data_IF_589735342581
#
_entry.id   IF_589735342581
#
_cell.length_a   1.000
_cell.length_b   1.000
_cell.length_c   1.000
_cell.angle_alpha   90.00
_cell.angle_beta   90.00
_cell.angle_gamma   90.00
#
_symmetry.space_group_name_H-M   'P 1'
#
loop_
_entity.id
_entity.type
_entity.pdbx_description
1 polymer ?
#
# COMPACT_ATOMS: atom_id res chain seq x y z
N UNK A 1 -12.84 48.61 -25.14
CA UNK A 1 -13.69 47.58 -24.75
C UNK A 1 -13.08 46.49 -25.13
N UNK A 2 -12.06 45.80 -26.10
CA UNK A 2 -11.46 44.62 -26.38
C UNK A 2 -10.40 44.49 -25.64
N UNK A 3 -9.83 45.26 -24.92
CA UNK A 3 -8.04 45.32 -23.98
C UNK A 3 -8.38 45.00 -22.81
N UNK A 4 -9.58 45.61 -21.93
CA UNK A 4 -10.34 44.67 -20.82
C UNK A 4 -10.42 43.74 -20.62
N UNK A 5 -11.18 43.14 -21.48
CA UNK A 5 -11.79 41.86 -21.80
C UNK A 5 -10.55 41.13 -22.20
N UNK A 6 -9.41 41.15 -22.91
CA UNK A 6 -8.01 40.46 -23.09
C UNK A 6 -7.67 40.55 -21.91
N UNK A 7 -7.41 41.23 -21.23
CA UNK A 7 -6.69 41.06 -19.71
C UNK A 7 -7.31 40.04 -18.91
N UNK A 8 -8.47 40.22 -18.60
CA UNK A 8 -9.67 39.53 -18.03
C UNK A 8 -9.70 38.54 -18.03
N UNK A 9 -10.00 37.96 -19.60
CA UNK A 9 -9.57 36.46 -20.22
C UNK A 9 -8.09 36.07 -19.98
N UNK A 10 -6.78 37.06 -19.69
CA UNK A 10 -5.87 36.31 -19.48
C UNK A 10 -5.49 35.84 -17.94
N UNK A 11 -5.86 36.82 -17.36
CA UNK A 11 -6.58 36.88 -16.21
C UNK A 11 -6.73 35.36 -14.87
N UNK A 12 -8.34 35.52 -15.85
CA UNK A 12 -8.72 34.16 -15.64
C UNK A 12 -7.89 32.76 -16.14
N UNK A 13 -7.39 32.53 -16.92
CA UNK A 13 -6.59 31.96 -17.99
C UNK A 13 -5.27 31.28 -16.99
N UNK A 14 -4.54 32.57 -16.34
CA UNK A 14 -3.91 32.30 -15.78
C UNK A 14 -4.18 31.78 -14.45
N UNK A 15 -5.11 32.23 -13.99
CA UNK A 15 -5.63 31.52 -12.34
C UNK A 15 -6.30 30.13 -12.43
N UNK A 16 -6.28 29.74 -13.91
CA UNK A 16 -6.95 27.60 -14.03
C UNK A 16 -5.42 27.30 -14.05
N UNK A 17 -4.10 28.27 -14.69
CA UNK A 17 -3.23 27.38 -14.45
C UNK A 17 -2.41 26.95 -13.03
N UNK A 18 -2.81 27.62 -11.84
CA UNK A 18 -2.77 27.87 -10.65
C UNK A 18 -3.39 26.58 -9.83
N UNK A 19 -3.89 25.93 -10.07
CA UNK A 19 -4.85 25.11 -9.22
C UNK A 19 -5.04 23.63 -9.82
N UNK A 20 -4.52 22.82 -10.44
CA UNK A 20 -4.40 21.43 -10.43
C UNK A 20 -3.12 20.99 -9.61
N UNK A 21 -3.57 20.83 -8.12
CA UNK A 21 -2.91 20.10 -7.68
C UNK A 21 -3.22 18.92 -7.87
N UNK A 22 -1.81 18.03 -7.50
CA UNK A 22 -1.66 16.77 -8.60
C UNK A 22 -2.59 15.99 -7.57
N UNK A 23 -3.20 14.82 -8.01
CA UNK A 23 -3.86 13.28 -7.01
C UNK A 23 -2.78 12.44 -7.58
N UNK A 24 -1.87 11.90 -6.85
CA UNK A 24 -1.33 10.94 -6.77
C UNK A 24 -1.41 9.96 -6.75
N UNK A 25 -2.95 9.22 -6.03
CA UNK A 25 -3.61 8.22 -6.06
C UNK A 25 -4.76 7.79 -7.21
N UNK A 26 -4.61 6.79 -7.81
CA UNK A 26 -5.89 6.15 -8.34
C UNK A 26 -6.26 5.50 -7.97
N UNK A 27 -6.93 5.40 -6.66
CA UNK A 27 -7.44 4.15 -6.01
C UNK A 27 -9.09 4.30 -6.22
N UNK A 28 -8.99 2.35 -6.50
CA UNK A 28 -10.43 2.04 -6.32
C UNK A 28 -11.05 1.80 -5.18
N UNK A 29 -12.21 2.13 -4.35
CA UNK A 29 -12.53 1.38 -3.43
C UNK A 29 -14.11 0.59 -3.88
N UNK A 30 -14.09 -0.27 -2.97
CA UNK A 30 -15.35 -1.48 -3.17
C UNK A 30 -15.58 -1.70 -1.63
N UNK A 31 -16.62 -1.92 -1.24
CA UNK A 31 -17.21 -1.66 0.36
C UNK A 31 -18.44 -2.99 -0.64
N UNK A 32 -17.78 -4.41 0.40
CA UNK A 32 -18.78 -5.76 0.11
C UNK A 32 -19.73 -5.59 1.71
N UNK A 33 -20.95 -5.59 1.36
CA UNK A 33 -21.69 -5.26 2.58
C UNK A 33 -23.06 -6.47 2.72
N UNK A 34 -22.99 -7.67 2.11
CA UNK A 34 -24.02 -8.50 1.59
C UNK A 34 -24.38 -9.28 2.59
N UNK A 35 -23.18 -9.22 3.94
CA UNK A 35 -23.83 -10.01 5.32
C UNK A 35 -24.27 -9.15 6.54
N UNK A 36 -24.27 -7.49 6.04
CA UNK A 36 -25.39 -6.57 7.00
C UNK A 36 -26.22 -6.48 7.17
N UNK A 37 -27.23 -6.98 7.90
CA UNK A 37 -28.08 -6.57 8.21
C UNK A 37 -28.79 -4.87 8.34
N UNK A 38 -28.48 -4.44 7.29
CA UNK A 38 -28.83 -2.95 6.90
C UNK A 38 -30.25 -1.96 6.56
N UNK A 39 -31.13 -2.02 6.88
CA UNK A 39 -32.55 -1.00 6.47
C UNK A 39 -31.96 -0.15 5.12
N UNK A 40 -30.99 -0.08 5.08
CA UNK A 40 -30.85 1.21 3.42
C UNK A 40 -29.37 0.79 3.27
N UNK A 41 -29.07 -0.21 1.51
CA UNK A 41 -28.16 -0.63 1.48
C UNK A 41 -27.19 0.54 0.58
N UNK A 42 -27.89 1.80 0.19
CA UNK A 42 -27.47 2.69 -0.58
C UNK A 42 -26.60 3.35 -0.13
N UNK A 43 -26.16 3.70 1.46
CA UNK A 43 -25.04 3.95 2.24
C UNK A 43 -23.74 4.04 1.61
N UNK A 44 -23.92 2.52 1.67
CA UNK A 44 -22.54 1.62 1.16
C UNK A 44 -21.89 1.88 -0.75
N UNK A 45 -22.95 2.84 -1.30
CA UNK A 45 -22.48 2.78 -2.13
C UNK A 45 -22.19 4.55 -2.02
N UNK A 46 -22.66 5.34 -1.56
CA UNK A 46 -22.08 6.73 -1.20
C UNK A 46 -20.59 6.39 -0.52
N UNK A 47 -20.52 5.44 0.52
CA UNK A 47 -19.50 5.56 1.35
C UNK A 47 -18.43 5.08 -0.15
N UNK A 48 -18.53 4.44 -0.78
CA UNK A 48 -17.74 3.60 -2.01
C UNK A 48 -16.97 4.91 -2.61
N UNK A 49 -17.90 6.56 -2.77
CA UNK A 49 -17.92 7.25 -4.00
C UNK A 49 -16.77 8.27 -2.62
N UNK A 50 -17.41 8.27 -1.44
CA UNK A 50 -16.82 9.37 -0.18
C UNK A 50 -15.51 8.96 -0.12
N UNK A 51 -15.32 7.92 0.01
CA UNK A 51 -13.59 7.50 0.33
C UNK A 51 -13.10 7.04 -0.82
N UNK A 52 -13.35 6.91 -2.26
CA UNK A 52 -12.85 7.52 -3.11
C UNK A 52 -12.30 8.60 -3.35
N UNK A 53 -13.30 9.28 -3.83
CA UNK A 53 -13.32 11.15 -3.43
C UNK A 53 -11.94 11.39 -2.76
N UNK A 54 -12.05 11.18 -1.33
CA UNK A 54 -11.54 11.55 0.05
C UNK A 54 -9.44 10.98 -0.68
N UNK A 55 -9.36 9.74 -1.10
CA UNK A 55 -8.25 9.43 -1.25
C UNK A 55 -7.65 9.61 -2.24
N UNK A 56 -8.57 9.73 -3.37
CA UNK A 56 -8.22 10.72 -5.13
C UNK A 56 -7.96 12.20 -5.07
N UNK A 57 -9.26 12.59 -4.71
CA UNK A 57 -8.82 14.07 -4.41
C UNK A 57 -8.14 15.13 -3.81
N UNK A 58 -7.80 14.68 -2.66
CA UNK A 58 -6.74 15.24 -2.17
C UNK A 58 -5.07 14.99 -2.30
N UNK A 59 -4.39 16.07 -2.32
CA UNK A 59 -3.19 16.36 -2.41
C UNK A 59 -2.51 15.22 -1.08
N UNK A 60 -1.24 14.33 -1.39
CA UNK A 60 -0.91 13.55 0.01
C UNK A 60 0.77 14.30 -0.22
N UNK A 61 0.98 14.91 -1.34
CA UNK A 61 2.66 15.33 -1.37
C UNK A 61 2.63 16.01 -2.31
N UNK A 62 3.73 16.91 -2.22
CA UNK A 62 4.15 18.06 -3.18
C UNK A 62 4.70 18.08 -4.11
N UNK A 63 4.22 16.71 -5.25
CA UNK A 63 4.83 16.49 -5.95
C UNK A 63 4.19 16.36 -7.24
N UNK A 64 4.17 16.48 -8.39
CA UNK A 64 2.87 16.75 -9.69
C UNK A 64 3.60 15.18 -10.51
N UNK A 65 2.25 14.74 -10.37
CA UNK A 65 1.86 13.46 -10.83
C UNK A 65 1.47 13.43 -12.43
N UNK A 66 1.72 13.11 -13.89
CA UNK A 66 1.07 12.70 -14.88
C UNK A 66 -0.26 11.82 -14.51
N UNK A 67 -1.28 12.01 -15.24
CA UNK A 67 -2.50 10.95 -15.22
C UNK A 67 -2.21 9.35 -15.16
N UNK A 68 -1.01 9.16 -16.11
CA UNK A 68 -0.14 7.05 -15.92
C UNK A 68 0.45 7.40 -15.36
N UNK A 69 1.32 8.06 -14.74
CA UNK A 69 2.13 7.96 -13.75
C UNK A 69 1.59 7.78 -11.59
N UNK A 70 -0.15 7.90 -11.74
CA UNK A 70 -0.31 8.06 -10.66
C UNK A 70 -0.54 6.40 -10.30
N UNK A 71 -0.30 6.39 -9.13
CA UNK A 71 -0.12 4.80 -7.68
C UNK A 71 -1.96 4.17 -8.45
N UNK A 72 -1.61 3.14 -8.74
CA UNK A 72 -2.85 2.31 -8.80
C UNK A 72 -2.94 1.64 -7.83
N UNK A 73 -4.14 2.14 -6.93
CA UNK A 73 -4.27 1.17 -6.12
C UNK A 73 -5.66 0.69 -5.31
N UNK A 74 -6.42 -0.53 -4.68
CA UNK A 74 -7.50 -0.74 -4.36
C UNK A 74 -7.78 -0.64 -2.77
N UNK A 75 -9.10 -0.17 -3.22
CA UNK A 75 -8.91 -0.88 -1.14
C UNK A 75 -10.51 -1.46 -0.98
N UNK A 76 -10.22 -2.65 -0.58
CA UNK A 76 -11.63 -3.71 -0.55
C UNK A 76 -11.93 -3.62 0.92
N UNK A 77 -13.00 -3.21 1.12
CA UNK A 77 -13.70 -3.51 2.73
C UNK A 77 -14.77 -4.21 2.77
N UNK A 78 -14.78 -5.15 3.57
CA UNK A 78 -15.71 -6.27 3.47
C UNK A 78 -16.13 -5.58 5.24
N UNK A 79 -17.40 -5.48 4.70
CA UNK A 79 -18.36 -4.97 6.39
C UNK A 79 -19.02 -6.03 6.64
N UNK A 80 -18.75 -6.19 8.05
CA UNK A 80 -18.87 -7.70 8.33
C UNK A 80 -20.55 -7.19 9.58
N UNK A 81 -20.07 -6.00 10.46
CA UNK A 81 -21.59 -5.97 11.03
C UNK A 81 -21.71 -4.47 11.48
N UNK A 82 -22.93 -3.78 11.69
CA UNK A 82 -23.07 -2.49 12.09
C UNK A 82 -23.57 -2.50 13.88
N UNK A 83 -22.65 -2.17 14.54
CA UNK A 83 -23.51 -2.84 15.83
C UNK A 83 -24.43 -1.42 16.29
N UNK A 84 -24.29 -0.34 15.61
CA UNK A 84 -25.19 0.79 16.05
C UNK A 84 -25.11 1.88 14.48
N UNK A 85 -26.07 2.57 14.14
CA UNK A 85 -26.60 3.23 13.33
C UNK A 85 -24.80 4.13 12.60
N UNK A 86 -24.22 4.59 12.04
CA UNK A 86 -23.51 5.16 11.82
C UNK A 86 -22.22 4.30 11.94
N UNK A 87 -22.36 3.02 12.63
CA UNK A 87 -20.78 2.59 13.45
C UNK A 87 -20.76 1.22 12.64
N UNK A 88 -19.53 0.86 12.28
CA UNK A 88 -19.21 -0.12 10.94
C UNK A 88 -18.01 -1.10 11.34
N UNK A 89 -17.90 -2.18 11.34
CA UNK A 89 -16.84 -3.17 11.77
C UNK A 89 -16.99 -3.65 10.40
N UNK A 90 -15.35 -4.52 10.10
CA UNK A 90 -15.04 -5.43 9.08
C UNK A 90 -13.36 -5.39 8.83
N UNK A 91 -13.36 -6.29 7.73
CA UNK A 91 -12.09 -6.09 7.31
C UNK A 91 -11.44 -5.59 5.98
N UNK A 92 -10.70 -4.90 6.24
CA UNK A 92 -10.03 -4.71 4.28
C UNK A 92 -9.05 -5.13 4.08
N UNK A 93 -8.52 -4.97 3.03
CA UNK A 93 -7.62 -5.20 2.11
C UNK A 93 -7.10 -4.23 1.32
N UNK A 94 -5.98 -3.92 1.13
CA UNK A 94 -4.91 -2.67 0.78
C UNK A 94 -4.11 -3.29 -0.70
N UNK A 95 -4.06 -2.43 -1.01
CA UNK A 95 -3.52 -2.91 -1.94
C UNK A 95 -2.41 -2.17 -3.00
N UNK A 96 -1.13 -1.71 -3.58
CA UNK A 96 -0.76 -0.77 -4.77
C UNK A 96 0.21 -2.16 -5.96
N UNK A 97 -0.25 -1.19 -7.20
CA UNK A 97 0.99 -2.10 -7.93
C UNK A 97 1.54 -0.65 -9.11
N UNK A 98 2.40 -1.37 -9.44
CA UNK A 98 3.16 -0.39 -9.89
C UNK A 98 3.60 -1.38 -11.65
N UNK A 99 3.90 -0.76 -12.86
CA UNK A 99 3.73 -0.91 -13.49
C UNK A 99 5.67 -1.47 -13.64
N UNK A 100 5.67 -2.68 -14.34
CA UNK A 100 7.18 -3.39 -14.67
C UNK A 100 7.59 -2.28 -15.73
N UNK A 101 8.92 -1.92 -15.92
CA UNK A 101 9.99 -1.99 -17.05
C UNK A 101 9.73 -2.40 -18.22
N UNK A 102 9.44 -1.89 -19.64
CA UNK A 102 9.48 -3.08 -20.61
C UNK A 102 8.65 -4.21 -20.72
N UNK A 103 7.34 -4.35 -19.51
CA UNK A 103 6.54 -5.30 -19.59
C UNK A 103 4.90 -5.34 -19.48
N UNK A 104 4.43 -6.28 -20.04
CA UNK A 104 2.80 -5.89 -20.14
C UNK A 104 2.10 -6.10 -18.71
N UNK A 105 2.71 -6.23 -18.17
CA UNK A 105 2.16 -6.34 -16.90
C UNK A 105 2.30 -5.65 -15.59
N UNK A 106 1.71 -5.83 -14.49
CA UNK A 106 1.68 -4.93 -13.54
C UNK A 106 2.41 -5.79 -12.25
N UNK A 107 2.69 -5.62 -11.10
CA UNK A 107 3.39 -6.25 -9.75
C UNK A 107 3.37 -4.92 -8.69
N UNK A 108 2.80 -5.43 -7.54
CA UNK A 108 2.27 -5.11 -6.23
C UNK A 108 3.50 -4.48 -5.32
N UNK A 109 3.64 -3.30 -5.64
CA UNK A 109 4.36 -2.48 -4.55
C UNK A 109 4.18 -2.09 -3.16
N UNK A 110 2.70 -2.35 -2.68
CA UNK A 110 2.12 -2.44 -1.44
C UNK A 110 1.08 -3.66 -1.67
N UNK A 111 0.91 -4.25 -0.08
CA UNK A 111 -0.04 -5.28 -0.21
C UNK A 111 -0.15 -5.73 0.98
N UNK A 112 -1.96 -5.18 1.76
CA UNK A 112 -1.87 -5.86 3.08
C UNK A 112 -3.41 -6.36 2.99
N UNK A 113 -3.45 -7.80 3.03
CA UNK A 113 -4.42 -8.62 2.61
C UNK A 113 -5.69 -8.63 4.03
N UNK A 114 -5.52 -7.89 4.93
CA UNK A 114 -6.47 -7.98 5.88
C UNK A 114 -6.39 -7.54 7.07
N UNK A 115 -6.12 -6.50 7.24
CA UNK A 115 -6.20 -5.60 8.36
C UNK A 115 -8.09 -5.72 9.14
N UNK A 116 -7.87 -6.46 10.00
CA UNK A 116 -8.93 -7.42 10.77
C UNK A 116 -9.84 -6.11 12.36
N UNK A 117 -9.17 -5.20 12.53
CA UNK A 117 -9.13 -4.08 13.01
C UNK A 117 -9.97 -2.68 12.60
N UNK A 118 -10.28 -2.70 11.47
CA UNK A 118 -11.47 -1.48 10.67
C UNK A 118 -12.92 -1.68 11.49
N UNK A 119 -12.38 -0.72 12.06
CA UNK A 119 -13.74 0.15 12.94
C UNK A 119 -13.91 1.50 12.21
N UNK A 120 -15.27 1.48 12.13
CA UNK A 120 -15.35 3.17 11.55
C UNK A 120 -16.94 3.93 11.85
N UNK A 121 -16.85 5.28 12.13
CA UNK A 121 -18.19 6.05 12.01
C UNK A 121 -18.27 6.83 10.70
N UNK A 122 -19.50 6.25 10.35
CA UNK A 122 -19.87 7.39 8.87
C UNK A 122 -21.36 7.67 9.02
N UNK A 123 -21.36 8.79 8.84
CA UNK A 123 -22.95 9.78 8.37
C UNK A 123 -22.91 10.60 7.26
N UNK A 124 -24.02 9.79 6.53
CA UNK A 124 -24.06 10.29 4.93
C UNK A 124 -24.17 11.94 5.13
N UNK A 125 -24.01 12.28 4.30
CA UNK A 125 -23.35 13.47 3.99
C UNK A 125 -22.78 14.99 4.78
N UNK A 126 -22.00 13.77 5.60
CA UNK A 126 -21.10 14.60 6.75
C UNK A 126 -19.68 14.69 5.53
N UNK A 127 -18.95 15.88 5.57
CA UNK A 127 -17.64 15.64 4.37
C UNK A 127 -16.74 14.69 5.66
N UNK A 128 -15.79 13.87 4.67
CA UNK A 128 -14.54 13.62 5.38
C UNK A 128 -12.83 14.69 6.04
N UNK A 129 -13.40 15.22 7.04
CA UNK A 129 -12.74 15.85 7.03
C UNK A 129 -10.86 15.41 7.89
N UNK A 130 -9.95 15.68 7.16
CA UNK A 130 -8.68 15.45 7.47
C UNK A 130 -7.65 16.65 7.78
N UNK A 131 -7.06 16.35 9.18
CA UNK A 131 -5.78 17.29 9.69
C UNK A 131 -4.33 17.12 9.65
N UNK A 132 -3.78 17.25 9.34
CA UNK A 132 -2.32 16.82 10.11
C UNK A 132 -1.99 17.08 11.07
N UNK A 133 -1.50 16.20 11.35
CA UNK A 133 -0.96 15.44 13.03
C UNK A 133 -1.83 15.87 14.14
N UNK A 134 -3.28 15.97 13.43
CA UNK A 134 -4.48 15.97 14.50
C UNK A 134 -5.39 15.00 13.93
N UNK A 135 -5.92 14.32 15.10
CA UNK A 135 -6.73 12.98 14.88
C UNK A 135 -8.14 13.30 15.22
N UNK A 136 -8.69 13.79 13.83
CA UNK A 136 -10.31 14.22 13.62
C UNK A 136 -11.38 13.29 14.29
N UNK A 137 -11.35 11.85 13.11
CA UNK A 137 -11.71 10.84 13.58
C UNK A 137 -10.91 9.63 12.66
N UNK A 138 -11.45 7.84 13.23
CA UNK A 138 -10.85 6.81 12.78
C UNK A 138 -10.68 6.66 11.75
N UNK A 139 -11.80 7.02 10.96
CA UNK A 139 -12.30 6.81 9.23
C UNK A 139 -11.00 7.65 8.57
N UNK A 140 -11.04 8.92 8.74
CA UNK A 140 -10.09 10.03 7.93
C UNK A 140 -8.62 9.47 8.72
N UNK A 141 -8.39 8.86 9.76
CA UNK A 141 -6.81 8.00 10.16
C UNK A 141 -7.08 7.26 9.42
N UNK A 142 -7.75 6.01 9.34
CA UNK A 142 -7.25 5.07 8.35
C UNK A 142 -7.17 5.29 6.93
N UNK A 143 -8.26 6.02 6.11
CA UNK A 143 -7.79 6.13 4.77
C UNK A 143 -6.41 6.92 4.84
N UNK A 144 -5.96 7.93 5.45
CA UNK A 144 -4.88 8.63 5.09
C UNK A 144 -3.52 7.71 5.47
N UNK A 145 -3.86 7.28 6.74
CA UNK A 145 -2.55 5.86 6.66
C UNK A 145 -2.47 4.87 5.81
N UNK A 146 -3.43 4.89 4.98
CA UNK A 146 -2.85 4.09 4.18
C UNK A 146 -2.54 4.38 3.01
N UNK A 147 -3.15 5.70 2.42
CA UNK A 147 -2.45 6.84 1.98
C UNK A 147 -1.25 6.96 1.99
N UNK A 148 -0.78 7.44 2.73
CA UNK A 148 0.47 7.64 3.24
C UNK A 148 1.89 6.06 2.97
N UNK A 149 1.45 5.47 3.20
CA UNK A 149 2.21 3.94 3.05
C UNK A 149 2.28 3.58 2.13
N UNK A 150 1.02 3.88 0.87
CA UNK A 150 0.92 2.97 0.04
C UNK A 150 2.00 4.25 -0.63
N UNK A 151 2.08 5.28 -0.87
CA UNK A 151 2.59 6.17 -1.33
C UNK A 151 4.45 5.62 -0.94
N UNK A 152 4.78 6.21 0.21
CA UNK A 152 6.15 5.33 1.07
C UNK A 152 6.72 4.58 0.07
N UNK A 153 6.23 3.22 0.55
CA UNK A 153 6.41 2.06 0.12
C UNK A 153 6.51 1.87 -1.93
N UNK A 154 5.81 2.88 -2.29
CA UNK A 154 5.91 2.93 -3.83
C UNK A 154 7.14 3.51 -4.03
N UNK A 155 7.66 4.63 -3.47
CA UNK A 155 8.84 5.38 -3.72
C UNK A 155 10.03 4.56 -3.11
N UNK A 156 10.16 3.71 -2.41
CA UNK A 156 10.85 2.71 -2.23
C UNK A 156 11.27 2.24 -3.18
N UNK A 157 10.24 1.54 -3.81
CA UNK A 157 10.57 0.94 -5.10
C UNK A 157 11.60 1.42 -6.21
N UNK A 158 11.86 2.73 -6.13
CA UNK A 158 11.81 4.03 -7.09
C UNK A 158 13.12 4.30 -6.51
N UNK A 159 13.59 4.15 -5.66
CA UNK A 159 14.84 4.58 -4.87
C UNK A 159 15.10 4.32 -3.49
N UNK A 160 16.10 3.79 -3.16
CA UNK A 160 16.64 3.43 -1.68
C UNK A 160 15.86 4.09 -0.85
N UNK A 161 15.00 3.97 -0.07
CA UNK A 161 14.22 4.85 1.37
C UNK A 161 13.35 6.15 0.85
N UNK A 162 13.53 6.11 -0.35
CA UNK A 162 12.84 7.72 -1.05
C UNK A 162 11.68 7.59 -0.09
N UNK A 163 10.80 6.43 0.37
CA UNK A 163 9.19 6.54 0.83
C UNK A 163 9.12 7.28 2.35
N UNK A 164 10.59 7.45 2.46
CA UNK A 164 10.94 7.84 4.38
C UNK A 164 9.59 8.87 4.80
N UNK A 165 9.66 10.33 4.24
CA UNK A 165 9.03 11.50 4.09
C UNK A 165 7.44 10.98 4.17
N UNK A 166 7.11 10.09 3.73
CA UNK A 166 6.00 9.76 3.39
C UNK A 166 5.46 8.47 4.90
N UNK A 167 6.30 7.57 5.01
CA UNK A 167 5.94 6.65 6.35
C UNK A 167 6.30 7.61 7.33
N UNK A 168 7.01 8.41 7.50
CA UNK A 168 6.90 9.44 9.19
C UNK A 168 5.39 9.98 9.20
N UNK A 169 4.74 10.34 8.16
CA UNK A 169 3.43 11.20 8.16
C UNK A 169 2.55 9.37 8.53
N UNK A 170 2.22 8.47 8.27
CA UNK A 170 2.13 7.24 8.65
C UNK A 170 1.99 7.30 9.92
N UNK A 171 3.21 7.14 10.27
CA UNK A 171 3.61 7.07 11.89
C UNK A 171 2.70 8.51 12.93
N UNK A 172 3.01 9.59 12.68
CA UNK A 172 2.21 10.70 13.12
C UNK A 172 1.00 10.71 13.04
N UNK A 173 0.16 9.81 12.02
CA UNK A 173 -0.81 9.49 12.09
C UNK A 173 -1.26 8.47 13.44
N UNK A 174 -0.57 7.24 13.12
CA UNK A 174 -0.52 6.47 14.46
C UNK A 174 -0.36 7.50 15.66
N UNK A 175 0.33 8.25 16.08
CA UNK A 175 0.74 8.64 16.87
C UNK A 175 -0.31 9.79 17.62
N UNK A 176 -0.84 10.40 16.43
CA UNK A 176 -1.94 11.02 16.32
C UNK A 176 -3.04 10.27 17.17
N UNK A 177 -3.69 9.15 17.00
CA UNK A 177 -4.36 7.91 17.50
C UNK A 177 -4.26 7.48 18.80
N UNK A 178 -3.28 7.39 19.37
CA UNK A 178 -3.14 6.96 20.66
C UNK A 178 -3.85 7.52 21.51
N UNK A 179 -4.45 6.84 22.80
CA UNK A 179 -5.31 6.97 23.69
C UNK A 179 -6.62 7.36 23.30
N UNK A 180 -6.95 7.12 21.73
CA UNK A 180 -8.57 6.88 21.18
C UNK A 180 -9.11 5.55 21.74
N UNK A 181 -8.34 4.54 22.48
CA UNK A 181 -8.62 3.51 22.52
C UNK A 181 -9.61 2.49 21.37
N UNK A 182 -8.34 2.85 20.42
CA UNK A 182 -9.21 2.21 18.82
C UNK A 182 -8.34 1.03 18.42
N UNK A 183 -8.84 -0.24 18.30
CA UNK A 183 -8.02 -1.14 17.77
C UNK A 183 -7.10 -1.14 16.87
N UNK A 184 -6.25 -1.66 16.71
CA UNK A 184 -5.04 -1.81 15.64
C UNK A 184 -3.96 -0.68 15.47
N UNK A 185 -4.43 0.33 16.49
CA UNK A 185 -3.24 1.14 16.50
C UNK A 185 -2.42 1.29 17.73
N UNK A 186 -2.20 0.48 18.61
CA UNK A 186 -1.94 0.38 19.97
C UNK A 186 -0.55 -0.49 19.57
N UNK A 187 0.25 -0.49 20.82
CA UNK A 187 1.42 -1.53 20.87
C UNK A 187 1.14 -2.59 21.29
N UNK A 188 0.41 -2.91 22.05
CA UNK A 188 0.03 -3.78 22.52
C UNK A 188 -1.23 -4.68 21.92
N UNK A 189 -1.83 -4.32 20.53
CA UNK A 189 -2.19 -4.59 19.68
C UNK A 189 -1.42 -5.96 18.75
N UNK A 190 -1.93 -7.15 18.70
CA UNK A 190 -1.44 -8.34 18.04
C UNK A 190 -0.78 -7.97 17.37
N UNK A 191 0.68 -8.79 16.51
CA UNK A 191 1.96 -8.86 15.68
C UNK A 191 1.20 -8.66 14.13
N UNK A 192 -0.61 -8.41 13.85
CA UNK A 192 -0.76 -7.89 12.59
C UNK A 192 -1.58 -6.77 13.26
N UNK A 193 -1.01 -6.02 13.59
CA UNK A 193 -2.04 -4.38 13.71
C UNK A 193 -1.36 -3.18 12.54
N UNK A 194 -2.11 -2.10 12.39
CA UNK A 194 -1.67 -1.07 11.69
C UNK A 194 0.30 -0.46 12.29
N UNK A 195 -0.19 -0.48 14.09
CA UNK A 195 1.13 -0.04 14.18
C UNK A 195 2.34 -0.83 14.36
N UNK A 196 2.19 -2.25 14.26
CA UNK A 196 3.31 -3.14 13.69
C UNK A 196 3.95 -2.84 12.51
N UNK A 197 3.01 -2.71 11.19
CA UNK A 197 3.13 -2.56 10.22
C UNK A 197 4.34 -1.23 10.09
N UNK A 198 3.78 -0.12 10.25
CA UNK A 198 4.74 1.04 10.28
C UNK A 198 5.80 1.12 11.11
N UNK A 199 5.83 0.08 12.06
CA UNK A 199 6.98 0.24 13.08
C UNK A 199 8.02 -0.30 12.66
N UNK A 200 7.67 -1.52 11.70
CA UNK A 200 8.51 -2.97 11.01
C UNK A 200 9.19 -1.87 9.37
N UNK A 201 8.37 -0.94 9.20
CA UNK A 201 8.61 -0.12 8.02
C UNK A 201 10.09 0.80 8.33
N UNK A 202 9.73 1.38 9.18
CA UNK A 202 11.05 2.80 9.72
C UNK A 202 11.73 2.34 10.76
N UNK A 203 11.58 0.99 11.53
CA UNK A 203 12.94 0.60 12.18
C UNK A 203 14.05 0.20 11.89
N UNK A 204 14.91 1.25 11.96
CA UNK A 204 16.39 0.47 11.61
C UNK A 204 17.45 -0.75 11.91
N UNK A 205 16.41 -1.63 12.10
CA UNK A 205 17.33 -3.11 11.98
C UNK A 205 15.92 -3.60 11.03
N UNK A 206 15.00 -3.01 10.36
CA UNK A 206 14.52 -3.78 9.62
C UNK A 206 14.55 -3.09 8.05
N UNK A 207 15.38 -2.02 8.41
CA UNK A 207 15.70 -1.15 6.97
C UNK A 207 16.02 -1.88 5.80
N UNK A 208 16.63 -2.98 5.97
CA UNK A 208 17.20 -3.82 4.78
C UNK A 208 15.90 -4.13 3.93
N UNK A 209 14.69 -4.46 4.42
CA UNK A 209 13.61 -4.78 3.75
C UNK A 209 13.54 -3.46 2.69
N UNK A 210 12.97 -2.03 3.09
CA UNK A 210 12.99 -0.88 2.66
C UNK A 210 13.95 -0.48 1.26
N UNK A 211 15.39 -1.03 1.66
CA UNK A 211 16.80 -1.17 0.69
C UNK A 211 16.12 -2.05 -0.07
N UNK A 212 15.97 -3.28 -0.04
CA UNK A 212 15.27 -4.16 -0.69
C UNK A 212 14.56 -4.34 -1.80
N UNK A 213 13.50 -3.62 -1.08
CA UNK A 213 12.05 -3.01 -2.15
C UNK A 213 12.71 -2.39 -3.68
N UNK A 214 13.53 -1.55 -3.62
CA UNK A 214 14.29 -1.00 -4.59
C UNK A 214 15.16 -2.30 -5.41
N UNK A 215 16.08 -3.13 -4.80
CA UNK A 215 16.90 -3.74 -5.64
C UNK A 215 15.78 -4.89 -6.32
N UNK A 216 14.78 -5.25 -5.45
CA UNK A 216 13.72 -6.49 -6.20
C UNK A 216 13.27 -5.49 -7.66
N UNK A 217 12.60 -4.21 -7.03
CA UNK A 217 11.50 -4.03 -8.55
C UNK A 217 12.53 -3.19 -9.26
N UNK A 218 13.52 -2.43 -9.24
CA UNK A 218 14.27 -1.87 -9.88
C UNK A 218 15.27 -2.34 -10.33
N UNK A 219 16.14 -3.04 -9.92
CA UNK A 219 17.24 -3.86 -10.59
C UNK A 219 16.52 -5.37 -10.63
N UNK A 220 15.87 -5.72 -10.34
CA UNK A 220 15.42 -7.29 -10.72
C UNK A 220 14.26 -7.15 -11.70
N UNK A 221 13.42 -7.02 -11.76
CA UNK A 221 11.97 -6.71 -12.31
C UNK A 221 11.99 -5.47 -13.20
N UNK A 222 12.56 -4.75 -13.13
CA UNK A 222 12.60 -3.68 -14.32
C UNK A 222 13.99 -4.03 -14.94
N UNK A 223 14.81 -4.34 -14.51
CA UNK A 223 15.89 -5.13 -15.84
C UNK A 223 15.89 -6.46 -16.58
N UNK A 224 14.68 -7.44 -15.63
CA UNK A 224 14.80 -8.58 -15.78
C UNK A 224 14.97 -8.91 -17.59
N UNK A 225 13.65 -8.48 -18.84
CA UNK A 225 13.87 -8.69 -19.90
C UNK A 225 14.95 -8.55 -20.34
N UNK A 226 15.77 -7.52 -20.22
CA UNK A 226 17.29 -7.09 -20.94
C UNK A 226 18.70 -8.47 -20.27
N UNK A 227 18.48 -8.38 -18.30
CA UNK A 227 19.76 -8.89 -17.76
C UNK A 227 19.18 -9.80 -17.21
N UNK A 228 18.21 -11.19 -17.13
CA UNK A 228 17.57 -11.77 -16.52
C UNK A 228 19.13 -12.60 -15.57
N UNK A 229 19.93 -12.73 -15.60
CA UNK A 229 20.95 -13.42 -15.19
C UNK A 229 21.04 -12.57 -13.66
N UNK A 230 21.46 -11.33 -13.86
CA UNK A 230 21.78 -10.16 -13.14
C UNK A 230 20.61 -9.46 -12.35
N UNK A 231 19.27 -9.96 -12.51
CA UNK A 231 18.04 -9.70 -12.03
C UNK A 231 17.71 -10.59 -11.23
N UNK A 232 18.00 -11.68 -11.25
CA UNK A 232 17.79 -12.90 -10.54
C UNK A 232 18.72 -13.14 -9.33
N UNK A 233 19.75 -12.62 -9.53
CA UNK A 233 21.07 -12.27 -9.04
C UNK A 233 20.77 -11.08 -7.40
N UNK A 234 20.34 -10.21 -7.87
CA UNK A 234 19.69 -8.71 -6.97
C UNK A 234 18.79 -9.47 -6.57
N UNK A 235 18.10 -10.23 -6.93
CA UNK A 235 16.58 -10.94 -6.06
C UNK A 235 16.90 -11.38 -5.20
N UNK A 236 17.83 -12.74 -5.33
CA UNK A 236 18.51 -13.60 -4.55
C UNK A 236 19.15 -12.81 -3.34
N UNK A 237 19.67 -11.54 -3.31
CA UNK A 237 20.18 -10.89 -2.37
C UNK A 237 18.92 -10.56 -1.44
N UNK A 238 18.12 -10.05 -2.25
CA UNK A 238 17.31 -9.38 -1.72
C UNK A 238 16.37 -10.97 -0.67
N UNK A 239 16.31 -12.18 -0.97
CA UNK A 239 15.92 -12.83 -0.55
C UNK A 239 16.63 -13.43 0.82
N UNK A 240 17.80 -13.52 0.43
CA UNK A 240 18.70 -13.50 1.99
C UNK A 240 18.40 -12.87 2.85
N UNK A 241 18.37 -11.18 2.50
CA UNK A 241 17.95 -10.25 3.43
C UNK A 241 17.05 -10.38 4.10
N UNK A 242 15.55 -10.87 3.74
CA UNK A 242 14.38 -11.48 3.70
C UNK A 242 14.50 -12.60 5.25
N UNK A 243 15.43 -13.61 4.70
CA UNK A 243 16.19 -14.68 5.71
C UNK A 243 16.43 -14.41 7.08
N UNK A 244 17.51 -12.83 7.18
CA UNK A 244 17.99 -12.51 8.21
C UNK A 244 16.80 -11.86 9.07
N UNK A 245 16.50 -11.05 8.11
CA UNK A 245 14.76 -10.52 8.87
C UNK A 245 13.86 -11.15 9.19
N UNK A 246 13.48 -12.47 8.81
CA UNK A 246 12.60 -13.29 9.65
C UNK A 246 13.38 -13.79 10.84
N UNK A 247 14.07 -13.90 10.92
CA UNK A 247 15.02 -14.40 12.29
C UNK A 247 14.99 -13.43 13.61
N UNK A 248 14.70 -12.56 13.08
CA UNK A 248 14.83 -11.03 13.76
C UNK A 248 13.07 -10.78 14.21
N UNK A 249 12.24 -10.85 13.03
CA UNK A 249 10.96 -10.69 13.20
C UNK A 249 9.99 -11.49 12.83
N UNK A 250 10.12 -13.06 13.37
CA UNK A 250 9.21 -14.16 12.26
C UNK A 250 7.94 -13.54 12.84
N UNK A 251 7.21 -14.38 11.51
CA UNK A 251 6.08 -14.14 11.38
C UNK A 251 5.53 -12.44 11.17
N UNK A 252 6.13 -11.50 10.78
CA UNK A 252 5.87 -10.16 10.97
C UNK A 252 4.37 -9.69 10.18
N UNK A 253 3.84 -8.90 10.00
CA UNK A 253 3.28 -8.29 9.19
C UNK A 253 3.51 -8.40 7.56
N UNK A 254 4.90 -7.47 7.77
CA UNK A 254 5.67 -6.74 6.93
C UNK A 254 6.21 -7.98 5.39
N UNK A 255 6.29 -8.69 6.41
CA UNK A 255 7.26 -10.13 5.65
C UNK A 255 6.41 -11.04 5.00
N UNK A 256 4.62 -11.70 5.64
CA UNK A 256 3.93 -11.97 5.39
C UNK A 256 3.08 -11.46 4.11
N UNK A 257 3.11 -9.71 3.89
CA UNK A 257 2.43 -9.16 3.10
C UNK A 257 3.16 -8.96 1.94
N UNK A 258 4.40 -8.91 1.87
CA UNK A 258 5.67 -8.89 0.86
C UNK A 258 5.72 -10.67 0.16
N UNK A 259 5.39 -11.62 0.67
CA UNK A 259 5.42 -12.84 0.57
C UNK A 259 4.15 -13.25 -0.17
N UNK A 260 3.11 -12.77 0.28
CA UNK A 260 1.78 -13.16 -0.01
C UNK A 260 1.63 -12.64 -1.39
N UNK A 261 1.86 -11.18 -1.59
CA UNK A 261 2.10 -10.57 -2.71
C UNK A 261 3.06 -11.09 -3.97
N UNK A 262 4.14 -11.51 -3.40
CA UNK A 262 5.04 -11.96 -4.45
C UNK A 262 5.31 -13.36 -4.37
N UNK A 263 4.77 -14.36 -3.83
CA UNK A 263 5.00 -15.79 -4.09
C UNK A 263 5.32 -16.38 -5.19
N UNK A 264 4.50 -16.01 -6.36
CA UNK A 264 3.45 -16.23 -7.36
C UNK A 264 5.03 -16.00 -8.74
N UNK A 265 5.28 -14.56 -8.60
CA UNK A 265 6.51 -13.90 -9.53
C UNK A 265 7.75 -13.93 -8.81
N UNK A 266 8.19 -14.60 -7.46
CA UNK A 266 9.06 -15.71 -7.22
C UNK A 266 9.40 -16.49 -7.47
N UNK A 267 8.52 -17.97 -7.75
CA UNK A 267 8.16 -18.79 -8.18
C UNK A 267 9.01 -18.96 -9.79
N UNK A 268 7.49 -17.65 -10.31
CA UNK A 268 7.81 -18.12 -11.70
C UNK A 268 9.33 -17.50 -12.15
N UNK A 269 9.87 -16.22 -11.36
CA UNK A 269 11.06 -15.74 -11.71
C UNK A 269 12.25 -16.78 -11.75
N UNK A 270 12.03 -17.68 -10.28
CA UNK A 270 13.15 -18.30 -9.91
C UNK A 270 13.18 -20.11 -10.77
N UNK A 271 12.14 -20.31 -11.53
CA UNK A 271 12.32 -21.43 -11.77
C UNK A 271 12.71 -21.47 -13.59
N UNK A 272 13.01 -20.38 -13.79
CA UNK A 272 13.70 -19.95 -15.07
C UNK A 272 15.54 -19.70 -14.77
N UNK A 273 16.26 -20.16 -13.45
CA UNK A 273 16.97 -20.23 -13.40
C UNK A 273 17.64 -21.06 -13.25
N UNK A 274 19.22 -20.98 -13.43
CA UNK A 274 20.20 -22.47 -13.15
C UNK A 274 19.90 -23.02 -12.06
N UNK A 275 20.23 -24.40 -12.05
CA UNK A 275 19.51 -25.15 -10.84
C UNK A 275 20.52 -25.08 -9.21
N UNK A 276 21.11 -24.40 -9.28
CA UNK A 276 22.32 -24.01 -8.32
C UNK A 276 21.12 -22.69 -7.31
N UNK A 277 20.87 -21.51 -7.88
CA UNK A 277 19.67 -20.60 -8.04
C UNK A 277 18.38 -20.72 -7.35
N UNK A 278 17.90 -22.24 -8.27
CA UNK A 278 16.27 -22.75 -7.90
C UNK A 278 16.40 -23.50 -6.62
N UNK A 279 17.84 -23.82 -6.16
CA UNK A 279 18.03 -24.51 -5.28
C UNK A 279 18.10 -23.93 -3.90
N UNK A 280 18.88 -23.12 -3.92
CA UNK A 280 18.73 -21.85 -2.93
C UNK A 280 17.74 -20.86 -2.65
N UNK A 281 16.64 -20.86 -3.37
CA UNK A 281 15.76 -20.01 -4.40
C UNK A 281 14.60 -20.59 -2.85
N UNK A 282 14.48 -22.16 -3.37
CA UNK A 282 13.51 -22.92 -2.79
C UNK A 282 13.69 -22.96 -1.22
N UNK A 283 15.05 -23.25 -0.57
CA UNK A 283 15.25 -23.25 0.55
C UNK A 283 15.23 -22.34 1.36
N UNK A 284 15.50 -21.03 0.89
CA UNK A 284 14.63 -19.63 1.26
C UNK A 284 13.61 -19.58 1.73
N UNK A 285 12.48 -19.99 0.28
CA UNK A 285 11.16 -19.49 0.18
C UNK A 285 10.49 -20.13 1.35
N UNK A 286 10.87 -21.40 1.13
CA UNK A 286 10.26 -22.81 2.22
C UNK A 286 10.54 -22.15 3.19
N UNK A 287 11.29 -21.97 4.11
CA UNK A 287 12.26 -21.86 5.81
C UNK A 287 11.03 -19.97 5.62
N UNK A 288 11.23 -19.54 5.44
CA UNK A 288 10.85 -17.92 5.13
C UNK A 288 8.95 -17.73 5.09
N UNK A 289 8.62 -18.48 4.19
CA UNK A 289 7.08 -18.32 3.52
C UNK A 289 6.47 -20.24 3.76
N UNK A 290 6.39 -20.84 4.91
CA UNK A 290 6.39 -22.41 5.07
C UNK A 290 5.02 -22.67 4.35
N UNK A 291 3.93 -21.55 4.20
CA UNK A 291 2.77 -21.57 3.95
C UNK A 291 2.27 -21.74 2.38
N UNK A 292 3.38 -20.81 1.68
CA UNK A 292 3.44 -21.16 0.53
C UNK A 292 3.84 -21.94 -0.43
N UNK A 293 4.39 -23.05 0.15
CA UNK A 293 5.71 -23.80 -0.55
C UNK A 293 4.98 -24.65 -1.45
N UNK A 294 3.82 -25.51 -1.59
CA UNK A 294 3.36 -25.72 -2.60
C UNK A 294 3.64 -24.79 -4.08
N UNK A 295 3.25 -23.43 -4.34
CA UNK A 295 3.89 -22.28 -5.24
C UNK A 295 5.26 -22.71 -5.20
N UNK A 296 6.09 -22.57 -4.05
CA UNK A 296 7.46 -22.99 -4.74
C UNK A 296 7.95 -24.34 -5.24
N UNK A 297 7.13 -25.23 -5.05
CA UNK A 297 7.75 -26.40 -5.92
C UNK A 297 7.81 -26.82 -7.61
N UNK A 298 7.18 -25.76 -7.99
CA UNK A 298 7.65 -25.69 -9.73
C UNK A 298 8.96 -24.73 -9.62
N UNK A 299 9.51 -24.30 -8.56
CA UNK A 299 10.82 -23.88 -8.84
C UNK A 299 11.80 -25.43 -9.24
N UNK A 300 11.87 -26.19 -8.52
CA UNK A 300 12.10 -27.29 -8.53
C UNK A 300 11.84 -28.44 -10.08
N UNK A 301 10.73 -27.75 -10.93
CA UNK A 301 10.57 -28.24 -12.13
C UNK A 301 9.31 -29.61 -11.95
N UNK A 302 8.70 -29.77 -10.73
CA UNK A 302 8.29 -30.26 -9.98
C UNK A 302 6.39 -29.66 -10.21
#
# INVERSE_FOLDING_TARGET
MNTLRKIFLALVFGAVALGARAQELDCRVVINADNVEATDKRVFQEMERAFAEFLNNRPWTDMTYQRHERIKCNLILNVEDMPSIGNFSGTATVQAARPVFDASYETMSFYVFADKEWVFEYTESQPLEYAENTYVNNLTSLLSYYAYLIIGTHQDTFSPLGGTKYLDRARDILNATQGQQRPGWESFSGPNSRYWLVEDLLNTRMENFRKGMYDYHRKGLDIYAEKPEEAMKNVMGFLRNLKELNSLRPNSLLLRSFFQAKADELANMFSKGNMTLRKEAYEILTQVNPTESDKYEKILGK
#
